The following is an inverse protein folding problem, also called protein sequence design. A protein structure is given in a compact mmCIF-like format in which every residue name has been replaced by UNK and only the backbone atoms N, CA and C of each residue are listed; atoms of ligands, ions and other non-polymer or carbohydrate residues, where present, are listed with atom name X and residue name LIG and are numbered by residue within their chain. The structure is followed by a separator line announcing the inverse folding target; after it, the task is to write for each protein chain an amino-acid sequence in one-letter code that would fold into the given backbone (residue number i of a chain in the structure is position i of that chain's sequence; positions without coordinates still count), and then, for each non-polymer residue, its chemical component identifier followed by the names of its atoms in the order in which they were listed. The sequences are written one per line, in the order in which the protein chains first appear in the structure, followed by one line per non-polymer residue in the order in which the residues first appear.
data_IF_223504972708
#
_entry.id   IF_223504972708
#
_cell.length_a   1.000
_cell.length_b   1.000
_cell.length_c   1.000
_cell.angle_alpha   90.00
_cell.angle_beta   90.00
_cell.angle_gamma   90.00
#
_symmetry.space_group_name_H-M   'P 1'
#
loop_
_entity.id
_entity.type
_entity.pdbx_description
1 polymer ?
#
# COMPACT_ATOMS: atom_id res chain seq x y z
N UNK A 1 4.39 -26.47 -17.23
CA UNK A 1 2.92 -27.00 -16.41
C UNK A 1 2.89 -26.68 -15.17
N UNK A 2 2.30 -26.03 -14.68
CA UNK A 2 0.77 -24.74 -14.85
C UNK A 2 1.68 -23.14 -14.89
N UNK A 3 0.99 -22.87 -15.74
CA UNK A 3 0.65 -21.68 -16.16
C UNK A 3 -0.55 -20.91 -15.41
N UNK A 4 -0.56 -20.33 -14.11
CA UNK A 4 -1.95 -19.71 -13.49
C UNK A 4 -1.92 -18.14 -13.82
N UNK A 5 -2.65 -17.38 -14.72
CA UNK A 5 -2.59 -16.25 -14.65
C UNK A 5 -3.60 -15.89 -13.65
N UNK A 6 -2.68 -14.69 -12.91
CA UNK A 6 -3.77 -14.07 -11.88
C UNK A 6 -3.75 -12.61 -12.78
N UNK A 7 -4.28 -12.65 -13.84
CA UNK A 7 -4.76 -11.54 -14.57
C UNK A 7 -5.80 -10.86 -13.81
N UNK A 8 -6.08 -9.60 -13.00
CA UNK A 8 -6.84 -8.84 -12.53
C UNK A 8 -6.78 -8.51 -11.55
N UNK A 9 -6.12 -7.51 -11.06
CA UNK A 9 -6.19 -6.85 -9.54
C UNK A 9 -6.38 -5.47 -10.14
N UNK A 10 -7.91 -5.21 -9.89
CA UNK A 10 -8.29 -3.77 -9.86
C UNK A 10 -7.93 -3.00 -8.98
N UNK A 11 -7.09 -2.21 -8.69
CA UNK A 11 -6.74 -1.09 -7.36
C UNK A 11 -7.16 0.00 -8.20
N UNK A 12 -7.98 0.17 -7.07
CA UNK A 12 -8.80 1.66 -7.26
C UNK A 12 -8.44 2.34 -5.97
N UNK A 13 -6.78 3.04 -6.14
CA UNK A 13 -6.51 3.81 -4.96
C UNK A 13 -7.57 5.15 -4.95
N UNK A 14 -8.16 4.70 -4.19
CA UNK A 14 -8.84 6.49 -3.58
C UNK A 14 -7.84 7.41 -2.79
N UNK A 15 -7.54 8.36 -3.56
CA UNK A 15 -6.29 9.48 -2.85
C UNK A 15 -7.82 10.41 -2.90
N UNK A 16 -8.51 10.83 -1.43
CA UNK A 16 -9.23 12.01 -1.57
C UNK A 16 -8.55 13.06 -2.20
N UNK A 17 -8.31 13.13 -3.61
CA UNK A 17 -8.13 14.13 -4.40
C UNK A 17 -9.79 14.60 -5.18
N UNK A 18 -10.20 15.93 -5.55
CA UNK A 18 -11.79 16.04 -5.94
C UNK A 18 -11.22 15.83 -7.33
N UNK A 19 -11.44 14.87 -7.82
CA UNK A 19 -11.73 15.07 -9.42
C UNK A 19 -12.56 13.50 -9.72
N UNK A 20 -13.54 13.70 -9.93
CA UNK A 20 -14.23 12.16 -10.35
C UNK A 20 -13.85 11.18 -11.37
N UNK A 21 -12.78 11.78 -12.11
CA UNK A 21 -12.29 10.29 -13.31
C UNK A 21 -10.54 10.08 -13.08
N UNK A 22 -10.58 9.30 -12.09
CA UNK A 22 -9.26 8.63 -11.50
C UNK A 22 -8.63 7.92 -13.05
N UNK A 23 -7.50 8.12 -13.72
CA UNK A 23 -7.78 6.88 -14.78
C UNK A 23 -7.46 5.46 -14.58
N UNK A 24 -7.71 4.62 -15.11
CA UNK A 24 -7.97 3.29 -15.04
C UNK A 24 -6.31 2.71 -15.55
N UNK A 25 -5.56 2.34 -13.76
CA UNK A 25 -4.73 1.72 -13.74
C UNK A 25 -4.89 -0.19 -14.04
N UNK A 26 -3.59 -0.22 -15.26
CA UNK A 26 -3.27 -2.28 -15.37
C UNK A 26 -2.31 -2.47 -14.42
N UNK A 27 -2.20 -3.82 -14.61
CA UNK A 27 -0.48 -4.59 -13.89
C UNK A 27 0.45 -3.91 -14.14
N UNK A 28 1.41 -3.46 -13.60
CA UNK A 28 3.05 -2.75 -13.96
C UNK A 28 2.70 -1.36 -14.22
N UNK A 29 1.39 -0.42 -14.26
CA UNK A 29 1.31 0.67 -14.43
C UNK A 29 2.06 1.39 -13.91
N UNK A 30 2.57 2.56 -13.51
CA UNK A 30 3.42 3.52 -12.87
C UNK A 30 2.16 4.68 -12.27
N UNK A 31 1.82 4.80 -11.19
CA UNK A 31 1.04 5.46 -9.94
C UNK A 31 1.62 6.86 -9.60
N UNK A 32 1.33 7.66 -10.40
CA UNK A 32 2.15 9.27 -9.94
C UNK A 32 0.85 9.93 -9.15
N UNK A 33 1.58 10.35 -7.71
CA UNK A 33 0.56 11.01 -7.06
C UNK A 33 1.94 12.11 -6.73
N UNK A 34 0.73 13.12 -7.69
CA UNK A 34 1.76 14.81 -7.49
C UNK A 34 0.41 15.65 -6.27
N UNK A 35 1.69 16.00 -5.91
CA UNK A 35 1.22 17.17 -4.20
C UNK A 35 0.79 18.40 -5.31
N UNK A 36 -0.41 19.22 -5.21
CA UNK A 36 -0.44 20.76 -5.72
C UNK A 36 0.52 21.66 -5.21
N UNK A 37 0.61 22.61 -5.49
CA UNK A 37 1.55 23.80 -5.82
C UNK A 37 1.00 24.71 -4.30
N UNK A 38 -0.53 24.81 -4.31
CA UNK A 38 -1.46 25.12 -3.11
C UNK A 38 -1.02 24.59 -1.66
N UNK A 39 -1.17 23.48 -1.36
CA UNK A 39 -0.60 21.90 -0.72
C UNK A 39 1.09 21.80 -0.74
N UNK A 40 1.46 22.37 -0.61
CA UNK A 40 3.29 22.33 -0.84
C UNK A 40 3.96 21.77 0.55
N UNK A 41 3.10 22.06 1.52
CA UNK A 41 3.35 21.73 3.07
C UNK A 41 3.04 20.32 3.11
N UNK A 42 4.05 19.33 3.05
CA UNK A 42 4.05 17.98 3.41
C UNK A 42 5.19 17.61 4.40
N UNK A 43 4.34 16.51 4.93
CA UNK A 43 5.58 16.04 6.51
C UNK A 43 5.46 14.45 6.49
N UNK A 44 6.23 14.19 5.44
CA UNK A 44 6.61 12.38 5.12
C UNK A 44 6.43 11.91 6.16
N UNK A 45 6.98 12.23 7.54
CA UNK A 45 7.04 10.99 8.21
C UNK A 45 5.61 10.83 9.31
N UNK A 46 4.25 11.73 8.43
CA UNK A 46 3.43 11.27 9.52
C UNK A 46 1.94 11.14 8.30
N UNK A 47 2.79 10.75 6.95
CA UNK A 47 2.31 10.63 5.57
C UNK A 47 1.77 9.44 5.12
N UNK A 48 0.47 9.16 4.90
CA UNK A 48 0.33 7.30 4.86
C UNK A 48 -0.41 7.42 3.13
N UNK A 49 -0.56 6.54 2.49
CA UNK A 49 -0.38 5.76 1.56
C UNK A 49 -1.80 5.12 2.08
N UNK A 50 -3.25 5.56 1.41
CA UNK A 50 -4.46 4.87 1.82
C UNK A 50 -4.61 4.06 0.63
N UNK A 51 -5.11 3.03 0.46
CA UNK A 51 -5.29 1.69 -0.78
C UNK A 51 -6.84 1.42 -0.06
N UNK A 52 -8.14 1.47 -1.11
CA UNK A 52 -9.16 0.90 -0.98
C UNK A 52 -9.23 -0.07 -2.28
N UNK A 53 -10.18 -0.79 -2.12
CA UNK A 53 -9.78 -2.08 -2.98
C UNK A 53 -11.32 -2.91 -2.96
N UNK A 54 -11.50 -3.93 -4.25
CA UNK A 54 -11.97 -4.87 -3.89
C UNK A 54 -11.54 -6.06 -4.59
N UNK A 55 -11.13 -7.08 -3.49
CA UNK A 55 -10.62 -8.62 -4.27
C UNK A 55 -11.87 -8.97 -4.93
N UNK A 56 -11.41 -9.43 -6.20
CA UNK A 56 -12.32 -10.50 -7.18
C UNK A 56 -11.98 -11.42 -7.04
N UNK A 57 -12.84 -12.51 -7.60
CA UNK A 57 -12.01 -14.02 -7.54
C UNK A 57 -12.07 -14.37 -9.16
N UNK A 58 -11.22 -15.08 -10.13
CA UNK A 58 -11.68 -15.15 -11.30
C UNK A 58 -12.51 -15.70 -11.98
N UNK A 59 -13.17 -16.53 -10.86
CA UNK A 59 -13.92 -17.88 -11.17
C UNK A 59 -15.84 -17.49 -10.77
N UNK A 60 -16.32 -17.44 -11.62
CA UNK A 60 -17.62 -16.22 -11.40
C UNK A 60 -18.85 -17.34 -10.81
N UNK A 61 -18.68 -18.24 -10.33
CA UNK A 61 -19.71 -19.36 -9.72
C UNK A 61 -19.95 -19.41 -8.20
N UNK A 62 -21.09 -18.36 -8.25
CA UNK A 62 -21.73 -18.86 -6.99
C UNK A 62 -21.56 -19.51 -5.77
N UNK A 63 -20.62 -18.85 -5.05
CA UNK A 63 -20.92 -19.24 -3.22
C UNK A 63 -20.31 -18.17 -2.61
N UNK A 64 -21.08 -17.61 -1.64
CA UNK A 64 -20.88 -16.21 -0.70
C UNK A 64 -19.67 -17.03 0.16
N UNK A 65 -18.56 -15.80 0.27
CA UNK A 65 -17.42 -16.04 0.99
C UNK A 65 -16.63 -15.92 0.11
N UNK A 66 -15.51 -14.90 0.25
CA UNK A 66 -14.03 -14.60 -0.33
C UNK A 66 -13.12 -15.63 0.85
N UNK A 67 -13.01 -16.87 0.23
CA UNK A 67 -11.73 -17.80 1.35
C UNK A 67 -10.47 -17.14 1.32
N UNK A 68 -10.23 -16.38 0.30
CA UNK A 68 -9.20 -15.64 0.44
C UNK A 68 -8.48 -15.04 1.32
N UNK A 69 -7.71 -14.44 1.83
CA UNK A 69 -6.89 -14.06 2.72
C UNK A 69 -5.92 -12.76 2.38
N UNK A 70 -5.52 -12.06 2.87
CA UNK A 70 -4.42 -10.87 2.06
C UNK A 70 -3.34 -11.12 2.97
N UNK A 71 -2.05 -11.48 2.64
CA UNK A 71 -0.88 -11.82 3.19
C UNK A 71 -0.25 -10.54 3.92
N UNK A 72 0.56 -10.86 4.84
CA UNK A 72 1.37 -10.00 5.81
C UNK A 72 1.75 -8.66 4.54
N UNK A 73 1.71 -7.67 4.87
CA UNK A 73 1.98 -6.26 4.69
C UNK A 73 1.85 -6.67 2.65
N UNK A 74 0.81 -7.21 2.32
CA UNK A 74 -0.11 -7.14 0.99
C UNK A 74 0.33 -6.02 0.26
N UNK A 75 -0.33 -4.87 1.02
CA UNK A 75 0.02 -3.26 0.11
C UNK A 75 0.78 -2.78 0.10
N UNK A 76 2.11 -3.44 0.64
CA UNK A 76 3.67 -2.95 -0.14
C UNK A 76 3.98 -4.05 -1.10
N UNK A 77 3.24 -4.55 -0.85
CA UNK A 77 3.45 -5.97 -2.22
C UNK A 77 3.02 -5.76 -3.49
N UNK A 78 1.77 -4.78 -3.52
CA UNK A 78 1.63 -4.25 -4.63
C UNK A 78 2.66 -3.19 -5.70
N UNK A 79 3.47 -2.95 -4.99
CA UNK A 79 4.56 -2.09 -5.46
C UNK A 79 5.43 -2.43 -5.57
N UNK A 80 5.89 -2.72 -7.00
CA UNK A 80 7.82 -2.90 -7.29
C UNK A 80 8.72 -2.20 -6.84
N UNK A 81 8.48 -0.83 -6.64
CA UNK A 81 9.20 0.20 -7.12
C UNK A 81 8.34 1.46 -6.09
N UNK A 82 9.17 2.32 -5.71
CA UNK A 82 8.56 3.35 -5.25
C UNK A 82 9.82 4.33 -4.86
N UNK A 83 9.58 5.35 -5.32
CA UNK A 83 9.91 6.90 -5.69
C UNK A 83 9.41 8.33 -4.77
N UNK A 84 10.20 8.52 -3.79
CA UNK A 84 9.90 10.06 -3.30
C UNK A 84 10.98 11.09 -4.31
N UNK A 85 9.95 12.31 -4.64
CA UNK A 85 10.34 13.70 -5.65
C UNK A 85 9.96 14.70 -5.38
N UNK A 86 11.15 15.44 -5.14
CA UNK A 86 10.78 17.00 -4.50
C UNK A 86 11.18 17.90 -5.31
N UNK A 87 11.17 18.80 -5.95
CA UNK A 87 11.07 19.95 -7.09
C UNK A 87 11.84 19.06 -8.44
N UNK A 88 11.69 18.04 -8.20
CA UNK A 88 12.21 17.45 -9.88
C UNK A 88 13.41 16.55 -9.59
N UNK A 89 13.88 15.97 -8.40
CA UNK A 89 14.81 15.57 -7.73
C UNK A 89 14.53 14.61 -6.60
N UNK A 90 14.78 13.15 -7.19
CA UNK A 90 14.86 11.57 -6.46
C UNK A 90 15.57 11.97 -5.04
N UNK A 91 15.17 12.21 -4.02
CA UNK A 91 15.19 11.90 -2.62
C UNK A 91 15.24 10.50 -2.11
N UNK A 92 14.50 9.64 -2.39
CA UNK A 92 14.63 8.28 -1.56
C UNK A 92 14.17 7.66 -2.98
N UNK A 93 14.23 5.57 -2.83
CA UNK A 93 14.29 5.14 -4.33
C UNK A 93 14.09 3.62 -3.59
N UNK A 94 13.31 3.29 -3.17
CA UNK A 94 12.48 1.72 -2.66
C UNK A 94 12.56 0.87 -3.58
N UNK A 95 12.95 -0.09 -4.19
CA UNK A 95 12.53 -1.16 -5.08
C UNK A 95 12.34 -2.63 -3.88
N UNK A 96 11.98 -3.65 -4.97
CA UNK A 96 10.88 -4.80 -4.20
C UNK A 96 10.42 -4.14 -3.05
N UNK A 97 9.45 -3.17 -2.88
CA UNK A 97 9.01 -2.45 -1.84
C UNK A 97 8.47 -3.50 -0.75
N UNK A 98 7.59 -4.31 -0.95
CA UNK A 98 7.24 -5.25 0.01
C UNK A 98 8.03 -6.19 0.71
N UNK A 99 8.96 -6.65 0.21
CA UNK A 99 10.08 -7.21 0.36
C UNK A 99 10.73 -6.73 1.72
N UNK A 100 11.34 -5.55 1.02
CA UNK A 100 12.16 -4.62 1.68
C UNK A 100 11.49 -4.17 3.01
N UNK A 101 10.31 -3.63 3.44
CA UNK A 101 9.31 -3.17 3.99
C UNK A 101 8.76 -4.43 4.98
N UNK A 102 8.82 -5.72 4.77
CA UNK A 102 8.52 -6.81 5.18
C UNK A 102 10.31 -7.58 6.50
N UNK A 103 11.12 -7.23 5.36
CA UNK A 103 12.09 -7.19 6.44
C UNK A 103 12.65 -6.60 7.53
N UNK A 104 12.29 -4.73 7.34
CA UNK A 104 12.28 -3.97 8.20
C UNK A 104 11.47 -4.28 9.38
N UNK A 105 10.22 -4.28 8.98
CA UNK A 105 8.97 -4.58 10.10
C UNK A 105 9.72 -6.23 11.07
N UNK A 106 10.13 -7.08 10.41
CA UNK A 106 10.47 -8.10 11.33
C UNK A 106 12.08 -7.35 12.06
N UNK A 107 12.57 -6.86 11.50
CA UNK A 107 13.79 -6.66 12.47
C UNK A 107 13.97 -5.68 13.67
N UNK A 108 13.23 -4.34 13.12
CA UNK A 108 12.93 -3.35 14.03
C UNK A 108 11.79 -2.57 14.13
N UNK A 109 11.12 -3.31 14.21
CA UNK A 109 9.26 -3.28 15.13
C UNK A 109 9.53 -4.15 15.99
N UNK A 110 9.40 -3.17 17.28
CA UNK A 110 8.65 -3.87 18.54
C UNK A 110 7.16 -4.56 18.70
N UNK A 111 6.85 -5.34 19.21
CA UNK A 111 5.81 -6.29 19.33
C UNK A 111 4.38 -5.17 19.47
N UNK A 112 4.67 -4.14 20.08
CA UNK A 112 3.95 -3.44 20.57
C UNK A 112 3.84 -2.16 19.86
N UNK A 113 4.54 -1.74 18.50
CA UNK A 113 4.47 -1.47 17.53
C UNK A 113 3.57 -1.77 16.17
N UNK A 114 4.23 -3.28 16.20
CA UNK A 114 3.17 -4.04 14.90
C UNK A 114 1.26 -4.21 15.12
N UNK A 115 1.28 -4.37 16.40
CA UNK A 115 0.07 -4.29 16.84
C UNK A 115 -0.68 -3.37 16.65
N UNK A 116 -0.04 -2.10 16.32
CA UNK A 116 -0.67 -0.82 15.86
C UNK A 116 -0.82 -0.69 14.49
N UNK A 117 -0.32 -1.44 13.44
CA UNK A 117 0.18 -1.50 12.29
C UNK A 117 -1.50 -2.44 11.38
N UNK A 118 -2.04 -2.93 12.12
CA UNK A 118 -3.07 -3.89 12.13
C UNK A 118 -4.00 -3.62 10.39
N UNK A 119 -4.39 -2.07 10.24
CA UNK A 119 -5.01 -1.18 9.44
C UNK A 119 -3.77 -1.19 8.17
N UNK A 120 -2.48 -1.55 8.66
CA UNK A 120 -1.12 -1.35 6.93
C UNK A 120 -1.13 -3.29 7.15
N UNK A 121 -1.92 -4.34 7.46
CA UNK A 121 -2.15 -5.33 6.40
C UNK A 121 -1.15 -6.35 7.83
N UNK A 122 -0.48 -5.40 8.49
CA UNK A 122 0.57 -6.24 9.51
C UNK A 122 -0.37 -7.14 10.82
N UNK A 123 -0.08 -8.38 10.80
CA UNK A 123 -0.76 -9.57 12.27
C UNK A 123 -0.01 -10.31 12.33
N UNK A 124 0.87 -10.19 13.94
CA UNK A 124 1.74 -11.31 14.07
C UNK A 124 0.52 -12.54 14.98
N UNK A 125 -0.70 -12.70 14.99
CA UNK A 125 -0.87 -13.31 16.13
C UNK A 125 -1.82 -14.49 15.18
N UNK A 126 -2.72 -13.93 14.16
CA UNK A 126 -3.01 -14.84 13.35
C UNK A 126 -2.74 -15.16 12.05
N UNK A 127 -2.13 -14.70 11.47
CA UNK A 127 -1.33 -14.74 10.03
C UNK A 127 -1.79 -14.53 8.86
N UNK A 128 -2.75 -13.41 9.31
CA UNK A 128 -3.90 -13.08 8.67
C UNK A 128 -4.04 -11.53 8.96
N UNK A 129 -4.01 -10.42 7.69
CA UNK A 129 -4.04 -9.28 7.78
C UNK A 129 -6.00 -9.07 7.77
N UNK A 130 -6.51 -8.62 8.74
CA UNK A 130 -7.57 -8.67 9.09
C UNK A 130 -8.39 -7.32 8.60
N UNK A 131 -7.84 -6.67 6.97
CA UNK A 131 -7.77 -5.72 6.33
C UNK A 131 -8.93 -6.00 5.38
N UNK A 132 -9.67 -6.85 5.27
CA UNK A 132 -10.63 -7.49 4.19
C UNK A 132 -12.36 -8.05 5.20
N UNK A 133 -13.22 -7.43 4.37
CA UNK A 133 -14.97 -7.80 4.37
C UNK A 133 -15.15 -8.92 3.77
N UNK A 134 -16.42 -9.57 4.25
CA UNK A 134 -16.41 -10.81 3.87
C UNK A 134 -17.16 -10.57 2.37
N UNK A 135 -17.25 -9.66 1.45
CA UNK A 135 -17.79 -9.57 0.51
C UNK A 135 -16.21 -8.91 -0.38
N UNK A 136 -15.35 -9.10 0.01
CA UNK A 136 -13.78 -8.68 -0.53
C UNK A 136 -13.29 -7.43 -0.65
N UNK A 137 -13.73 -6.16 0.10
CA UNK A 137 -13.15 -4.70 0.50
C UNK A 137 -12.82 -4.71 1.38
N UNK A 138 -11.54 -3.96 0.90
CA UNK A 138 -10.49 -3.80 2.18
C UNK A 138 -10.00 -2.65 2.03
N UNK A 139 -9.75 -2.10 2.88
CA UNK A 139 -8.97 -0.87 2.95
C UNK A 139 -7.82 -1.03 3.79
N UNK A 140 -6.47 -0.25 3.80
CA UNK A 140 -4.92 -0.82 4.14
C UNK A 140 -4.72 0.99 4.10
N UNK A 141 -4.25 1.49 5.11
CA UNK A 141 -3.55 2.35 5.30
C UNK A 141 -2.51 2.00 5.82
N UNK A 142 -1.17 2.94 4.81
CA UNK A 142 0.37 1.88 4.52
C UNK A 142 0.97 3.70 5.34
N UNK A 143 1.69 4.06 6.14
CA UNK A 143 2.73 4.92 6.31
C UNK A 143 3.57 4.91 5.67
N UNK A 144 4.04 6.15 5.09
CA UNK A 144 5.13 6.34 4.72
C UNK A 144 6.82 6.01 5.17
N UNK A 145 6.92 6.55 6.70
CA UNK A 145 8.12 5.43 7.19
C UNK A 145 7.91 4.14 7.31
N UNK A 146 6.85 3.23 6.99
CA UNK A 146 7.39 1.91 6.55
C UNK A 146 8.27 1.47 5.27
N UNK A 147 7.71 2.32 4.65
CA UNK A 147 8.36 2.08 3.36
C UNK A 147 9.57 2.57 2.58
N UNK A 148 9.73 3.94 3.01
CA UNK A 148 10.78 4.72 2.49
C UNK A 148 11.78 5.31 3.97
N UNK A 149 12.69 5.29 3.61
CA UNK A 149 13.66 5.76 4.67
C UNK A 149 13.56 7.40 4.82
N UNK A 150 13.79 7.66 3.73
CA UNK A 150 13.54 9.49 3.92
C UNK A 150 12.49 9.79 4.94
N UNK A 151 11.00 8.86 4.52
CA UNK A 151 10.08 9.08 5.34
C UNK A 151 9.96 9.11 6.87
N UNK A 152 10.92 7.93 7.01
CA UNK A 152 11.20 7.70 8.71
C UNK A 152 12.13 8.46 8.95
N UNK A 153 13.01 8.97 8.75
CA UNK A 153 13.97 10.02 9.17
C UNK A 153 13.67 11.73 9.37
N UNK A 154 12.60 12.11 8.15
CA UNK A 154 12.85 13.69 8.29
C UNK A 154 11.40 13.75 8.75
N UNK A 155 11.30 14.56 9.80
CA UNK A 155 10.47 14.96 10.70
C UNK A 155 9.96 16.64 10.61
N UNK A 156 10.52 17.14 9.46
CA UNK A 156 10.13 18.49 9.09
C UNK A 156 9.28 18.38 8.47
N UNK A 157 8.35 19.99 8.01
CA UNK A 157 7.51 19.94 7.46
C UNK A 157 8.07 20.63 6.00
N UNK A 158 8.09 19.94 5.04
CA UNK A 158 9.01 20.40 3.78
C UNK A 158 8.11 21.35 2.55
N UNK A 159 8.64 22.15 1.81
CA UNK A 159 8.34 23.56 1.42
C UNK A 159 8.76 23.29 -0.28
#
# INVERSE_FOLDING_TARGET
MYHSDLRNIQIMMRLELYHSDLPKYSNNDEIRIVIPEIDRYTLPSESELLIEGKLRLASDESKNSVTASLIHNAGAFMFSHIRYIISGVEVDEVRNVGIASTMKGYFSYSPSYINKLENCGWDVGTGKALIMDSKGNFNICIPLKMLMGFAEDVKQILI
#
